data_IF_166817227466
#
_entry.id   IF_166817227466
#
_cell.length_a   1.000
_cell.length_b   1.000
_cell.length_c   1.000
_cell.angle_alpha   90.00
_cell.angle_beta   90.00
_cell.angle_gamma   90.00
#
_symmetry.space_group_name_H-M   'P 1'
#
loop_
_entity.id
_entity.type
_entity.pdbx_description
1 polymer ?
#
# COMPACT_ATOMS: atom_id res chain seq x y z
N UNK A 1 36.58 26.76 -71.99
CA UNK A 1 35.62 27.59 -70.90
C UNK A 1 33.90 27.46 -70.97
N UNK A 2 33.59 26.17 -70.48
CA UNK A 2 32.40 25.85 -70.37
C UNK A 2 31.54 25.28 -69.19
N UNK A 3 31.29 25.82 -68.44
CA UNK A 3 30.95 25.27 -67.33
C UNK A 3 29.70 24.25 -66.78
N UNK A 4 29.82 23.44 -66.01
CA UNK A 4 28.71 22.29 -66.46
C UNK A 4 28.38 22.66 -64.67
N UNK A 5 27.18 23.04 -63.87
CA UNK A 5 27.09 22.55 -62.95
C UNK A 5 26.32 21.72 -62.28
N UNK A 6 26.89 20.87 -61.59
CA UNK A 6 26.14 19.55 -61.17
C UNK A 6 25.16 20.08 -59.90
N UNK A 7 24.22 20.14 -59.93
CA UNK A 7 23.46 19.76 -58.76
C UNK A 7 22.91 18.41 -58.51
N UNK A 8 23.60 18.51 -57.05
CA UNK A 8 23.35 17.12 -56.43
C UNK A 8 22.62 17.10 -55.37
N UNK A 9 21.34 16.34 -55.33
CA UNK A 9 19.83 16.57 -54.45
C UNK A 9 20.48 15.55 -53.16
N UNK A 10 20.34 16.68 -52.21
CA UNK A 10 20.47 16.21 -50.66
C UNK A 10 19.28 14.94 -50.42
N UNK A 11 19.55 13.34 -50.35
CA UNK A 11 18.41 12.81 -49.76
C UNK A 11 18.77 13.11 -48.37
N UNK A 12 17.46 13.57 -47.63
CA UNK A 12 16.85 13.51 -46.07
C UNK A 12 16.79 12.24 -45.57
N UNK A 13 17.74 11.53 -45.11
CA UNK A 13 17.45 9.94 -44.50
C UNK A 13 16.42 10.51 -42.86
N UNK A 14 15.33 9.73 -43.06
CA UNK A 14 14.55 10.07 -42.28
C UNK A 14 14.66 9.22 -40.70
N UNK A 15 15.50 9.47 -39.86
CA UNK A 15 15.84 8.91 -39.03
C UNK A 15 14.10 8.14 -38.33
N UNK A 16 13.37 7.07 -38.28
CA UNK A 16 12.50 6.46 -37.68
C UNK A 16 13.15 6.03 -36.17
N UNK A 17 12.46 7.40 -35.16
CA UNK A 17 13.21 6.83 -33.55
C UNK A 17 11.80 6.21 -33.28
N UNK A 18 12.18 4.64 -33.14
CA UNK A 18 10.87 3.56 -32.30
C UNK A 18 11.20 4.13 -30.78
N UNK A 19 10.23 4.89 -30.55
CA UNK A 19 9.38 5.11 -29.11
C UNK A 19 9.42 4.15 -28.77
N UNK A 20 10.37 3.36 -27.88
CA UNK A 20 10.21 1.96 -26.90
C UNK A 20 9.07 2.81 -26.06
N UNK A 21 8.08 1.83 -26.23
CA UNK A 21 6.61 2.02 -25.11
C UNK A 21 6.70 1.30 -24.19
N UNK A 22 7.25 2.25 -23.17
CA UNK A 22 6.81 1.68 -21.58
C UNK A 22 6.02 0.67 -21.46
N UNK A 23 5.74 -0.10 -22.03
CA UNK A 23 4.66 -0.69 -20.83
C UNK A 23 4.79 -0.66 -19.34
N UNK A 24 3.17 0.07 -19.29
CA UNK A 24 2.81 -0.05 -17.84
C UNK A 24 3.23 -0.99 -17.38
N UNK A 25 3.54 -1.50 -16.16
CA UNK A 25 4.18 -2.75 -15.36
C UNK A 25 2.47 -2.90 -15.32
N UNK A 26 2.08 -4.57 -15.58
CA UNK A 26 0.75 -5.60 -15.36
C UNK A 26 0.97 -5.36 -13.66
N UNK A 27 -0.36 -5.57 -13.11
CA UNK A 27 -0.35 -4.99 -12.15
C UNK A 27 -0.26 -6.13 -11.26
N UNK A 28 0.85 -6.75 -10.59
CA UNK A 28 1.15 -7.37 -9.46
C UNK A 28 0.83 -7.05 -7.74
N UNK A 29 0.22 -8.05 -6.66
CA UNK A 29 0.35 -7.67 -5.67
C UNK A 29 1.27 -6.85 -4.93
N UNK A 30 1.62 -6.11 -4.40
CA UNK A 30 3.10 -5.47 -3.73
C UNK A 30 3.88 -7.04 -3.25
N UNK A 31 5.32 -6.62 -3.36
CA UNK A 31 5.66 -8.05 -3.15
C UNK A 31 7.07 -7.88 -2.26
N UNK A 32 7.55 -8.65 -1.81
CA UNK A 32 8.49 -8.33 -0.57
C UNK A 32 10.31 -7.77 -1.41
N UNK A 33 10.47 -6.81 -0.69
CA UNK A 33 11.46 -6.15 -1.74
C UNK A 33 11.07 -4.96 -2.50
N UNK A 34 9.73 -4.76 -2.49
CA UNK A 34 9.38 -3.39 -3.03
C UNK A 34 9.03 -2.29 -1.84
N UNK A 35 9.51 -0.88 -2.44
CA UNK A 35 8.88 0.21 -1.36
C UNK A 35 7.38 0.65 -1.37
N UNK A 36 7.16 0.66 -0.01
CA UNK A 36 5.87 1.56 -0.34
C UNK A 36 5.33 2.45 -1.26
N UNK A 37 4.16 2.55 -1.70
CA UNK A 37 4.20 3.75 -2.59
C UNK A 37 3.95 4.87 -1.97
N UNK A 38 4.78 6.15 -2.09
CA UNK A 38 3.86 7.41 -1.52
C UNK A 38 2.62 7.67 -2.21
N UNK A 39 1.57 7.62 -1.16
CA UNK A 39 0.30 7.45 -1.18
C UNK A 39 -0.34 8.19 0.10
N UNK A 40 -1.11 9.02 -0.11
CA UNK A 40 -1.74 9.76 1.13
C UNK A 40 -3.00 9.52 1.68
N UNK A 41 -3.06 8.78 3.36
CA UNK A 41 -3.82 8.61 3.77
C UNK A 41 -4.62 9.15 4.92
N UNK A 42 -5.45 9.29 5.46
CA UNK A 42 -6.22 10.12 6.78
C UNK A 42 -6.13 9.60 7.73
N UNK A 43 -5.91 10.60 9.10
CA UNK A 43 -5.84 9.91 10.34
C UNK A 43 -6.44 10.74 11.29
N UNK A 44 -7.49 10.53 11.81
CA UNK A 44 -7.86 11.52 13.15
C UNK A 44 -8.97 12.46 12.61
N UNK A 45 -8.60 13.50 11.65
CA UNK A 45 -9.33 14.47 10.91
C UNK A 45 -8.95 14.55 9.44
N UNK A 46 -10.51 14.46 8.38
CA UNK A 46 -9.86 14.44 7.00
C UNK A 46 -8.97 15.69 6.21
N UNK A 47 -8.43 16.53 7.36
CA UNK A 47 -7.53 17.58 6.90
C UNK A 47 -6.43 16.95 7.08
N UNK A 48 -6.11 15.72 8.21
CA UNK A 48 -4.42 15.00 8.61
C UNK A 48 -4.09 14.70 7.39
N UNK A 49 -3.82 14.61 6.62
CA UNK A 49 -2.91 13.95 5.11
C UNK A 49 -1.30 13.28 6.11
N UNK A 50 -1.56 11.75 5.80
CA UNK A 50 0.24 11.09 5.96
C UNK A 50 0.36 10.25 4.86
N UNK A 51 2.00 10.50 4.78
CA UNK A 51 2.20 9.91 3.57
C UNK A 51 2.65 8.32 4.33
N UNK A 52 2.49 7.00 3.25
CA UNK A 52 2.72 6.23 3.70
C UNK A 52 4.14 5.85 3.59
N UNK A 53 4.88 6.16 2.85
CA UNK A 53 6.40 6.11 2.53
C UNK A 53 7.17 6.76 3.60
N UNK A 54 6.78 8.51 4.04
CA UNK A 54 7.16 8.96 4.79
C UNK A 54 6.93 8.29 6.52
N UNK A 55 5.91 7.78 6.44
CA UNK A 55 5.19 7.11 7.89
C UNK A 55 6.35 5.66 8.45
N UNK A 56 6.74 5.39 7.48
CA UNK A 56 7.85 4.19 7.67
C UNK A 56 9.50 4.17 7.02
N UNK A 57 9.90 5.26 7.08
CA UNK A 57 10.99 5.91 6.40
C UNK A 57 11.94 5.69 7.88
N UNK A 58 12.59 4.95 7.54
CA UNK A 58 14.05 4.89 8.42
C UNK A 58 13.37 3.77 10.10
N UNK A 59 12.55 3.56 10.02
CA UNK A 59 11.84 3.02 10.90
C UNK A 59 11.42 1.57 10.91
N UNK A 60 11.13 0.61 11.51
CA UNK A 60 11.02 -1.31 11.75
C UNK A 60 9.00 -0.68 11.46
N UNK A 61 8.20 -1.27 10.74
CA UNK A 61 7.47 -0.83 11.15
C UNK A 61 5.76 -2.26 10.67
N UNK A 62 4.73 -2.53 11.34
CA UNK A 62 3.28 -3.12 10.46
C UNK A 62 2.78 -2.41 10.27
N UNK A 63 1.65 -2.94 9.10
CA UNK A 63 1.14 -2.49 8.71
C UNK A 63 -0.34 -3.50 8.36
N UNK A 64 -1.68 -3.42 8.63
CA UNK A 64 -2.29 -4.75 8.63
C UNK A 64 -3.35 -4.12 7.91
N UNK A 65 -4.74 -4.85 7.74
CA UNK A 65 -5.95 -4.30 7.56
C UNK A 65 -6.33 -4.59 8.76
N UNK A 66 -7.45 -3.82 9.19
CA UNK A 66 -8.31 -3.37 10.08
C UNK A 66 -9.07 -4.32 11.01
N UNK A 67 -10.25 -5.63 10.14
CA UNK A 67 -10.34 -6.12 11.16
C UNK A 67 -9.94 -7.15 12.01
N UNK A 68 -8.25 -7.11 11.95
CA UNK A 68 -7.52 -7.79 12.91
C UNK A 68 -7.06 -7.01 14.14
N UNK A 69 -7.36 -5.97 14.26
CA UNK A 69 -6.96 -5.05 15.15
C UNK A 69 -7.24 -5.59 16.79
N UNK A 70 -7.86 -5.87 17.11
CA UNK A 70 -7.93 -6.31 18.66
C UNK A 70 -6.79 -7.14 18.70
N UNK A 71 -6.36 -8.32 18.01
CA UNK A 71 -4.79 -9.04 18.81
C UNK A 71 -3.76 -8.29 18.06
N UNK A 72 -3.61 -7.33 17.43
CA UNK A 72 -2.51 -6.10 17.47
C UNK A 72 -2.42 -5.30 18.22
N UNK A 73 -3.52 -4.50 18.96
CA UNK A 73 -3.60 -3.94 20.17
C UNK A 73 -2.97 -5.09 21.23
N UNK A 74 -3.62 -5.87 21.50
CA UNK A 74 -3.20 -7.01 22.68
C UNK A 74 -1.51 -7.11 22.54
N UNK A 75 -1.03 -7.40 21.22
CA UNK A 75 0.75 -7.56 21.07
C UNK A 75 1.05 -6.57 20.49
N UNK A 76 0.86 -5.31 21.12
CA UNK A 76 1.81 -3.85 21.03
C UNK A 76 2.80 -3.64 21.19
N UNK A 77 2.96 -4.63 22.94
CA UNK A 77 3.96 -4.21 23.72
C UNK A 77 5.17 -5.45 22.82
N UNK A 78 4.43 -6.34 22.46
CA UNK A 78 5.49 -7.59 22.35
C UNK A 78 6.08 -6.84 21.15
N UNK A 79 5.68 -6.41 20.25
CA UNK A 79 5.80 -5.84 18.96
C UNK A 79 6.73 -4.58 18.91
N UNK A 80 6.42 -4.11 20.15
CA UNK A 80 7.51 -3.16 20.33
C UNK A 80 8.74 -3.60 20.77
N UNK A 81 8.65 -4.65 21.69
CA UNK A 81 9.93 -5.40 22.25
C UNK A 81 10.53 -5.60 21.28
N UNK A 82 10.26 -6.28 19.92
CA UNK A 82 10.53 -6.74 18.90
C UNK A 82 11.36 -5.81 18.17
N UNK A 83 11.38 -4.26 18.22
CA UNK A 83 11.89 -3.09 17.62
C UNK A 83 11.03 -2.29 16.83
N UNK A 84 9.82 -3.00 16.56
CA UNK A 84 8.91 -2.31 15.95
C UNK A 84 8.65 -0.94 16.49
N UNK A 85 8.61 -0.06 15.42
CA UNK A 85 8.20 1.30 16.30
C UNK A 85 7.11 1.74 15.72
N UNK A 86 6.38 1.40 14.56
CA UNK A 86 5.06 1.51 14.32
C UNK A 86 3.86 0.62 14.10
N UNK A 87 3.19 0.58 14.60
CA UNK A 87 1.92 -0.35 14.15
C UNK A 87 0.72 0.62 13.50
N UNK A 88 0.32 0.38 12.63
CA UNK A 88 -0.53 0.94 12.03
C UNK A 88 -1.62 -0.30 10.99
N UNK A 89 -2.75 0.55 11.25
CA UNK A 89 -4.22 -0.15 11.06
C UNK A 89 -4.23 0.73 9.40
N UNK A 90 -5.01 0.18 8.39
CA UNK A 90 -5.10 0.74 7.20
C UNK A 90 -6.86 0.38 6.58
N UNK A 91 -7.74 0.63 6.82
CA UNK A 91 -8.61 0.66 5.66
C UNK A 91 -9.31 1.19 4.42
N UNK A 92 -10.15 1.11 3.66
CA UNK A 92 -10.78 1.64 2.86
C UNK A 92 -11.89 1.91 3.47
N UNK A 93 -11.91 3.42 4.32
CA UNK A 93 -12.78 3.84 4.97
C UNK A 93 -13.13 5.36 5.26
N UNK A 94 -13.80 6.00 5.47
CA UNK A 94 -13.16 7.25 6.31
C UNK A 94 -12.68 7.43 7.14
N UNK A 95 -12.39 8.83 7.45
CA UNK A 95 -11.26 9.17 9.07
C UNK A 95 -12.09 9.17 9.96
N UNK A 96 -13.65 9.49 10.12
CA UNK A 96 -14.10 9.10 11.22
C UNK A 96 -14.62 8.06 11.56
N UNK A 97 -14.94 7.54 11.37
CA UNK A 97 -15.12 5.48 10.46
C UNK A 97 -13.74 5.12 11.90
N UNK A 98 -12.87 5.53 11.40
CA UNK A 98 -11.32 4.92 11.67
C UNK A 98 -11.10 5.21 12.85
N UNK A 99 -11.35 6.54 13.05
CA UNK A 99 -11.21 6.83 14.44
C UNK A 99 -12.23 6.41 15.62
N UNK A 100 -13.44 6.59 15.21
CA UNK A 100 -14.54 5.49 16.13
C UNK A 100 -13.99 4.18 16.87
N UNK A 101 -13.85 3.99 15.76
CA UNK A 101 -13.03 2.34 15.92
C UNK A 101 -11.96 2.30 16.43
N UNK A 102 -11.59 3.07 16.43
CA UNK A 102 -10.07 2.84 16.91
C UNK A 102 -10.19 3.03 18.57
N UNK A 103 -10.84 4.28 18.72
CA UNK A 103 -11.49 4.50 20.40
C UNK A 103 -12.18 3.30 20.86
N UNK A 104 -12.95 3.01 20.12
CA UNK A 104 -13.89 1.84 20.33
C UNK A 104 -12.99 0.71 21.09
N UNK A 105 -11.97 0.21 20.36
CA UNK A 105 -11.17 -0.98 20.08
C UNK A 105 -9.90 -0.80 21.25
N UNK A 106 -9.82 0.60 21.89
CA UNK A 106 -8.62 1.03 22.98
C UNK A 106 -7.25 1.06 21.86
N UNK A 107 -7.36 1.23 20.92
CA UNK A 107 -6.14 1.56 19.95
C UNK A 107 -4.86 2.60 20.06
N UNK A 108 -5.85 3.30 21.04
CA UNK A 108 -4.93 4.55 21.38
C UNK A 108 -3.40 4.42 22.18
N UNK A 109 -2.38 4.83 21.37
CA UNK A 109 -1.26 4.89 21.74
C UNK A 109 -0.53 3.47 21.80
N UNK A 110 -1.50 1.99 20.60
CA UNK A 110 -0.96 1.37 20.59
C UNK A 110 -0.53 1.10 19.04
N UNK A 111 -1.81 1.74 18.55
CA UNK A 111 -2.11 1.57 16.71
C UNK A 111 -2.51 2.67 16.46
N UNK A 112 -2.08 3.16 15.23
CA UNK A 112 -2.37 4.14 14.03
C UNK A 112 -3.89 3.96 13.59
N UNK A 113 -4.67 4.93 13.45
CA UNK A 113 -5.95 3.98 12.59
C UNK A 113 -5.85 4.90 11.54
N UNK A 114 -5.33 4.39 9.90
CA UNK A 114 -5.24 5.23 8.90
C UNK A 114 -6.64 4.84 7.57
N UNK A 115 -7.20 6.42 7.68
CA UNK A 115 -8.08 5.94 6.65
C UNK A 115 -7.42 6.15 4.73
N UNK A 116 -8.23 5.24 3.96
CA UNK A 116 -7.79 5.20 2.49
C UNK A 116 -9.30 5.45 1.77
N UNK A 117 -9.74 6.66 2.34
CA UNK A 117 -11.54 7.12 1.73
C UNK A 117 -11.42 6.66 0.57
N UNK A 118 -10.50 6.70 -0.63
CA UNK A 118 -10.73 6.42 -2.05
C UNK A 118 -10.07 5.27 -2.12
N UNK A 119 -9.87 4.39 -1.32
CA UNK A 119 -8.71 3.50 -1.52
C UNK A 119 -7.79 3.82 -2.33
N UNK A 120 -7.03 4.56 -2.87
CA UNK A 120 -5.91 4.97 -3.58
C UNK A 120 -4.91 4.25 -2.97
N UNK A 121 -4.80 4.01 -1.90
CA UNK A 121 -3.36 3.17 -1.42
C UNK A 121 -3.64 2.00 -1.53
N UNK A 122 -4.98 1.15 -1.22
CA UNK A 122 -4.98 -0.24 -1.35
C UNK A 122 -4.79 -0.26 -3.14
N UNK A 123 -5.43 0.59 -3.60
CA UNK A 123 -4.94 0.29 -5.13
C UNK A 123 -3.44 0.36 -5.80
N UNK A 124 -2.71 1.07 -5.11
CA UNK A 124 -1.48 0.88 -5.64
C UNK A 124 -0.73 -0.12 -4.95
N UNK A 125 -0.81 -0.68 -4.21
CA UNK A 125 -0.32 -2.03 -3.50
C UNK A 125 -1.26 -3.39 -4.49
N UNK A 126 -2.17 -2.79 -5.01
CA UNK A 126 -2.99 -4.48 -6.28
C UNK A 126 -3.48 -5.07 -4.95
N UNK A 127 -3.98 -4.86 -3.87
CA UNK A 127 -4.24 -5.35 -2.55
C UNK A 127 -5.97 -5.06 -2.82
N UNK A 128 -6.49 -4.88 -3.83
CA UNK A 128 -8.51 -4.87 -3.60
C UNK A 128 -9.06 -6.25 -3.53
N UNK A 129 -10.02 -6.31 -2.62
CA UNK A 129 -10.92 -7.51 -2.63
C UNK A 129 -12.02 -7.67 -3.72
N UNK A 130 -11.79 -8.23 -4.59
CA UNK A 130 -12.83 -8.31 -5.89
C UNK A 130 -13.33 -9.74 -5.49
N UNK A 131 -14.62 -8.99 -4.92
CA UNK A 131 -15.71 -10.10 -4.43
C UNK A 131 -16.96 -9.72 -4.87
N UNK A 132 -17.82 -9.47 -5.82
CA UNK A 132 -19.15 -8.85 -5.95
C UNK A 132 -19.94 -9.02 -5.30
N UNK A 133 -19.86 -10.01 -4.47
CA UNK A 133 -20.84 -9.80 -3.24
C UNK A 133 -20.71 -9.28 -2.12
N UNK A 134 -19.74 -9.11 -1.75
CA UNK A 134 -18.77 -7.87 -0.43
C UNK A 134 -19.43 -6.37 -1.31
N UNK A 135 -19.01 -6.16 -2.62
CA UNK A 135 -19.42 -4.84 -2.43
C UNK A 135 -21.12 -4.96 -2.85
N UNK A 136 -21.67 -5.44 -3.02
CA UNK A 136 -23.23 -5.80 -2.98
C UNK A 136 -23.43 -4.82 -1.51
N UNK A 137 -22.76 -5.88 -0.85
CA UNK A 137 -23.15 -5.39 0.64
C UNK A 137 -22.48 -4.06 1.39
N UNK A 138 -21.28 -3.63 1.10
CA UNK A 138 -20.77 -2.77 1.25
C UNK A 138 -20.67 -1.68 1.04
N UNK A 139 -21.40 -1.38 -0.18
CA UNK A 139 -21.27 -0.58 -1.40
C UNK A 139 -20.11 0.23 -2.16
N UNK A 140 -19.04 -0.60 -1.92
CA UNK A 140 -17.28 0.00 -2.40
C UNK A 140 -16.80 -1.27 -2.34
N UNK A 141 -15.75 -1.17 -3.31
CA UNK A 141 -14.16 -2.01 -3.12
C UNK A 141 -13.68 -2.06 -2.11
N UNK A 142 -13.28 -3.02 -1.31
CA UNK A 142 -12.43 -2.63 -0.03
C UNK A 142 -10.90 -3.68 0.10
N UNK A 143 -10.25 -3.19 0.84
CA UNK A 143 -9.41 -4.09 0.91
C UNK A 143 -9.05 -5.57 0.96
N UNK A 144 -8.45 -6.39 0.79
CA UNK A 144 -8.11 -7.64 1.34
C UNK A 144 -7.85 -7.39 2.24
N UNK A 145 -7.24 -8.76 3.18
CA UNK A 145 -7.04 -8.76 4.74
C UNK A 145 -5.47 -9.31 4.56
N UNK A 146 -4.40 -8.52 5.23
CA UNK A 146 -3.11 -8.77 4.97
C UNK A 146 -2.80 -8.43 6.17
N UNK A 147 -1.21 -8.74 6.15
CA UNK A 147 -0.52 -8.14 7.42
C UNK A 147 1.33 -7.79 6.63
N UNK A 148 1.92 -6.72 7.07
CA UNK A 148 3.22 -6.62 6.47
C UNK A 148 3.85 -5.88 6.95
N UNK A 149 5.51 -6.78 7.10
CA UNK A 149 6.19 -6.04 7.85
C UNK A 149 7.46 -5.18 6.72
N UNK A 150 7.52 -3.73 7.11
CA UNK A 150 7.95 -2.54 6.41
C UNK A 150 9.71 -2.64 7.46
N UNK A 151 10.78 -2.47 6.46
CA UNK A 151 11.36 -1.64 6.85
C UNK A 151 12.08 -0.55 6.11
N UNK A 152 11.92 0.80 6.57
CA UNK A 152 12.62 1.46 6.28
C UNK A 152 12.16 1.91 5.00
N UNK A 153 10.61 1.71 4.68
CA UNK A 153 9.94 1.79 3.71
C UNK A 153 9.86 0.62 2.84
N UNK A 154 10.89 -0.48 2.70
CA UNK A 154 10.71 -1.82 2.14
C UNK A 154 9.58 -2.54 2.72
N UNK A 155 8.99 -3.28 1.73
CA UNK A 155 8.37 -4.48 2.35
C UNK A 155 9.12 -5.24 2.45
N UNK A 156 8.85 -6.08 3.45
CA UNK A 156 10.13 -7.07 4.27
C UNK A 156 9.26 -8.23 4.34
N UNK A 157 7.91 -8.74 4.62
CA UNK A 157 6.95 -9.64 4.90
C UNK A 157 5.64 -8.91 4.70
N UNK A 158 5.03 -10.14 3.69
CA UNK A 158 3.56 -10.14 2.80
C UNK A 158 2.79 -11.53 3.37
N UNK A 159 1.98 -10.94 4.49
CA UNK A 159 0.68 -11.97 4.48
C UNK A 159 -0.38 -11.56 4.23
N UNK A 160 -0.93 -11.95 2.93
CA UNK A 160 -2.12 -11.78 2.42
C UNK A 160 -2.88 -13.37 2.76
N UNK A 161 -4.42 -12.88 3.13
CA UNK A 161 -5.34 -14.03 3.06
C UNK A 161 -5.71 -15.02 1.82
N UNK A 162 -5.79 -15.89 1.80
CA UNK A 162 -5.68 -16.34 0.70
C UNK A 162 -7.69 -16.49 -0.21
N UNK A 163 -8.37 -15.98 0.34
CA UNK A 163 -9.52 -15.39 0.10
C UNK A 163 -9.68 -14.05 0.27
N UNK A 164 -8.54 -13.26 0.81
CA UNK A 164 -9.02 -11.63 0.90
C UNK A 164 -9.80 -11.45 2.15
N UNK A 165 -10.52 -12.36 2.91
CA UNK A 165 -11.10 -12.10 3.77
C UNK A 165 -10.96 -12.96 5.07
N UNK A 166 -9.88 -14.04 5.01
CA UNK A 166 -9.56 -15.02 6.08
C UNK A 166 -9.34 -14.55 7.77
N UNK A 167 -9.33 -15.36 8.30
CA UNK A 167 -8.65 -14.86 10.02
C UNK A 167 -7.65 -15.94 9.96
N UNK A 168 -6.47 -15.96 9.39
CA UNK A 168 -5.24 -16.46 9.25
C UNK A 168 -3.82 -15.95 9.60
N UNK A 169 -3.11 -15.96 8.34
CA UNK A 169 -2.03 -15.62 8.03
C UNK A 169 -1.46 -14.40 8.29
N UNK A 170 -2.70 -13.36 8.28
CA UNK A 170 -2.79 -12.12 8.49
C UNK A 170 -3.17 -11.68 10.25
N UNK A 171 -3.36 -12.83 10.71
CA UNK A 171 -3.72 -12.50 12.72
C UNK A 171 -2.15 -12.32 13.28
N UNK A 172 -2.61 -11.44 14.18
CA UNK A 172 -1.25 -11.07 14.98
C UNK A 172 -0.21 -12.02 15.94
N UNK A 173 -0.78 -13.03 16.12
CA UNK A 173 0.16 -14.23 16.73
C UNK A 173 0.97 -15.41 15.64
N UNK A 174 0.04 -15.17 14.04
CA UNK A 174 0.74 -15.65 13.16
C UNK A 174 2.34 -14.78 12.67
N UNK A 175 2.07 -13.19 12.38
CA UNK A 175 2.81 -12.29 12.18
C UNK A 175 3.63 -12.63 12.88
N UNK A 176 3.47 -12.52 14.15
CA UNK A 176 4.68 -12.00 15.08
C UNK A 176 5.51 -13.09 15.65
N UNK A 177 4.91 -14.40 15.33
CA UNK A 177 6.62 -15.92 15.45
C UNK A 177 6.98 -15.86 14.35
N UNK A 178 6.50 -14.61 13.81
CA UNK A 178 7.50 -15.07 12.09
C UNK A 178 8.48 -13.14 11.66
N UNK A 179 8.97 -12.73 12.94
CA UNK A 179 9.30 -11.63 12.71
C UNK A 179 10.35 -10.84 14.08
#
# INVERSE_FOLDING_TARGET
>A
MISTTLLQKAVRASLCIRLLHSTRNTSMPIQVGQHLPDVLVQEGDPGNSISMAELFRGKKGVLFWCTHLPGFIQMAGDLRARGVDEIACVSVNDVFVMSAWGKENGADGKVRMLADPTGAFTKAVDLFLNNDHLIQVLGNLRSQRYAMLIEDGVVRKLNVEPDGTGLTCSLAPNFLSEI
#
